data_IF_552707359556
#
_entry.id   IF_552707359556
#
_cell.length_a   1.000
_cell.length_b   1.000
_cell.length_c   1.000
_cell.angle_alpha   90.00
_cell.angle_beta   90.00
_cell.angle_gamma   90.00
#
_symmetry.space_group_name_H-M   'P 1'
#
loop_
_entity.id
_entity.type
_entity.pdbx_description
1 polymer ?
#
# COMPACT_ATOMS: atom_id res chain seq x y z
N UNK A 1 -49.47 -46.49 -2.65
CA UNK A 1 -49.67 -45.32 -3.02
C UNK A 1 -50.22 -43.89 -1.58
N UNK A 2 -49.19 -43.62 -0.67
CA UNK A 2 -49.84 -42.91 0.16
C UNK A 2 -49.12 -41.56 0.09
N UNK A 3 -49.67 -40.42 0.58
CA UNK A 3 -49.54 -39.16 0.43
C UNK A 3 -48.66 -38.03 -0.49
N UNK A 4 -49.75 -37.98 -1.62
CA UNK A 4 -49.36 -36.58 -2.36
C UNK A 4 -49.82 -35.47 -1.78
N UNK A 5 -50.51 -35.26 -0.57
CA UNK A 5 -51.36 -34.36 0.04
C UNK A 5 -50.69 -33.82 1.18
N UNK A 6 -49.50 -33.83 1.45
CA UNK A 6 -48.83 -32.84 2.83
C UNK A 6 -48.72 -31.68 1.95
N UNK A 7 -48.95 -30.66 2.67
CA UNK A 7 -48.45 -29.62 2.42
C UNK A 7 -46.66 -29.36 2.35
N UNK A 8 -46.10 -28.98 1.57
CA UNK A 8 -45.16 -28.68 1.48
C UNK A 8 -44.90 -27.21 2.91
N UNK A 9 -43.80 -27.52 3.58
CA UNK A 9 -43.39 -26.56 4.59
C UNK A 9 -42.41 -25.60 4.24
N UNK A 10 -42.80 -24.76 3.99
CA UNK A 10 -41.99 -23.75 3.41
C UNK A 10 -41.01 -23.00 4.37
N UNK A 11 -39.49 -22.74 3.58
CA UNK A 11 -38.36 -21.94 4.59
C UNK A 11 -38.65 -20.68 4.11
N UNK A 12 -37.70 -19.93 5.27
CA UNK A 12 -37.84 -18.43 4.42
C UNK A 12 -36.28 -18.29 4.00
N UNK A 13 -36.32 -17.56 2.41
CA UNK A 13 -35.41 -17.48 1.66
C UNK A 13 -35.11 -15.55 1.95
N UNK A 14 -33.98 -14.79 2.36
CA UNK A 14 -33.72 -13.60 2.65
C UNK A 14 -33.86 -13.27 1.19
N UNK A 15 -33.08 -13.94 0.11
CA UNK A 15 -32.66 -13.46 -0.98
C UNK A 15 -33.74 -14.74 -2.01
N UNK A 16 -34.19 -14.85 -2.98
CA UNK A 16 -35.33 -15.44 -3.73
C UNK A 16 -34.63 -15.45 -5.12
N UNK A 17 -34.98 -15.94 -6.29
CA UNK A 17 -34.64 -15.83 -7.52
C UNK A 17 -35.81 -16.23 -8.12
N UNK A 18 -36.34 -15.58 -9.51
CA UNK A 18 -37.71 -16.22 -10.21
C UNK A 18 -37.46 -15.53 -11.64
N UNK A 19 -38.18 -16.27 -12.45
CA UNK A 19 -38.95 -15.23 -13.43
C UNK A 19 -40.18 -15.15 -13.67
N UNK A 20 -40.76 -14.34 -14.34
CA UNK A 20 -42.16 -13.99 -14.24
C UNK A 20 -42.58 -14.86 -15.29
N UNK A 21 -42.17 -15.67 -16.43
CA UNK A 21 -42.37 -15.69 -18.05
C UNK A 21 -41.95 -16.73 -17.85
N UNK A 22 -42.29 -17.55 -19.07
CA UNK A 22 -41.21 -19.21 -19.29
C UNK A 22 -39.75 -19.14 -19.69
N UNK A 23 -39.01 -20.06 -18.63
CA UNK A 23 -37.97 -19.76 -19.00
C UNK A 23 -37.34 -21.00 -19.97
N UNK A 24 -36.36 -20.25 -21.05
CA UNK A 24 -35.75 -21.40 -21.95
C UNK A 24 -34.78 -21.68 -21.37
N UNK A 25 -34.01 -20.95 -19.87
CA UNK A 25 -32.96 -21.93 -19.54
C UNK A 25 -33.41 -22.81 -18.61
N UNK A 26 -32.90 -24.02 -18.48
CA UNK A 26 -33.45 -25.29 -18.17
C UNK A 26 -32.96 -25.41 -16.90
N UNK A 27 -31.87 -24.76 -16.28
CA UNK A 27 -31.50 -24.44 -14.85
C UNK A 27 -32.12 -23.32 -14.35
N UNK A 28 -33.55 -23.08 -14.92
CA UNK A 28 -34.44 -22.04 -13.72
C UNK A 28 -35.81 -22.45 -13.66
N UNK A 29 -36.61 -21.74 -12.74
CA UNK A 29 -37.74 -22.30 -12.43
C UNK A 29 -38.68 -21.20 -12.39
N UNK A 30 -40.33 -21.28 -12.69
CA UNK A 30 -40.96 -19.84 -12.68
C UNK A 30 -41.98 -20.14 -11.58
N UNK A 31 -42.18 -18.97 -11.21
CA UNK A 31 -43.39 -18.48 -9.99
C UNK A 31 -44.68 -18.01 -10.23
N UNK A 32 -45.41 -18.61 -10.44
CA UNK A 32 -47.40 -17.99 -10.31
C UNK A 32 -47.25 -16.89 -10.08
N UNK A 33 -47.69 -15.69 -10.34
CA UNK A 33 -48.45 -14.45 -9.75
C UNK A 33 -49.75 -14.73 -8.47
N UNK A 34 -50.04 -13.55 -7.61
CA UNK A 34 -49.00 -13.29 -6.83
C UNK A 34 -48.11 -14.01 -6.08
N UNK A 35 -46.69 -13.52 -6.00
CA UNK A 35 -45.19 -14.24 -5.43
C UNK A 35 -45.76 -14.23 -3.65
N UNK A 36 -45.47 -15.36 -3.95
CA UNK A 36 -45.66 -15.65 -2.05
C UNK A 36 -44.16 -16.81 -1.42
N UNK A 37 -43.55 -16.72 -0.91
CA UNK A 37 -42.54 -17.72 -0.58
C UNK A 37 -43.22 -19.04 -0.40
N UNK A 38 -44.38 -19.29 -0.09
CA UNK A 38 -44.80 -20.53 -0.09
C UNK A 38 -45.22 -21.15 -1.86
N UNK A 39 -45.37 -20.29 -2.68
CA UNK A 39 -44.87 -20.45 -4.21
C UNK A 39 -43.76 -20.76 -4.87
N UNK A 40 -42.57 -19.85 -4.17
CA UNK A 40 -41.24 -20.15 -4.16
C UNK A 40 -40.78 -21.05 -3.52
N UNK A 41 -41.17 -21.75 -2.58
CA UNK A 41 -40.51 -23.26 -2.05
C UNK A 41 -41.25 -24.17 -3.02
N UNK A 42 -42.22 -23.93 -3.30
CA UNK A 42 -42.83 -24.95 -4.02
C UNK A 42 -42.71 -25.29 -5.21
N UNK A 43 -41.79 -24.20 -5.94
CA UNK A 43 -41.14 -23.93 -7.47
C UNK A 43 -39.76 -25.07 -7.58
N UNK A 44 -38.90 -24.45 -6.39
CA UNK A 44 -37.93 -24.36 -6.23
C UNK A 44 -37.95 -26.03 -5.79
N UNK A 45 -38.39 -26.29 -5.10
CA UNK A 45 -38.85 -27.83 -4.55
C UNK A 45 -39.25 -28.94 -5.78
N UNK A 46 -40.19 -28.58 -6.29
CA UNK A 46 -40.74 -28.92 -8.24
C UNK A 46 -39.38 -29.30 -8.81
N UNK A 47 -38.58 -28.52 -9.23
CA UNK A 47 -37.04 -27.89 -9.24
C UNK A 47 -36.19 -29.18 -9.34
N UNK A 48 -36.05 -29.30 -7.83
CA UNK A 48 -34.95 -30.09 -7.16
C UNK A 48 -35.81 -31.44 -7.84
N UNK A 49 -36.77 -32.03 -7.44
CA UNK A 49 -37.49 -33.07 -7.87
C UNK A 49 -37.21 -33.30 -9.23
N UNK A 50 -37.32 -32.56 -10.69
CA UNK A 50 -37.65 -33.26 -11.74
C UNK A 50 -36.32 -32.67 -12.51
N UNK A 51 -35.42 -31.72 -11.84
CA UNK A 51 -34.06 -31.73 -12.87
C UNK A 51 -32.97 -32.80 -12.90
N UNK A 52 -32.58 -32.67 -13.75
CA UNK A 52 -31.95 -34.01 -14.67
C UNK A 52 -30.44 -34.06 -13.02
N UNK A 53 -30.11 -35.51 -12.85
CA UNK A 53 -29.34 -35.46 -11.49
C UNK A 53 -28.04 -35.03 -11.90
N UNK A 54 -27.60 -35.44 -12.94
CA UNK A 54 -26.37 -34.93 -13.98
C UNK A 54 -26.19 -33.42 -14.01
N UNK A 55 -27.47 -32.61 -13.68
CA UNK A 55 -27.73 -31.16 -13.78
C UNK A 55 -27.29 -30.52 -12.47
N UNK A 56 -27.57 -31.40 -11.27
CA UNK A 56 -28.16 -30.77 -10.01
C UNK A 56 -26.79 -30.29 -9.37
N UNK A 57 -25.84 -30.08 -9.57
CA UNK A 57 -24.52 -29.16 -9.59
C UNK A 57 -24.50 -28.03 -10.11
N UNK A 58 -24.55 -28.45 -11.84
CA UNK A 58 -24.90 -26.85 -12.76
C UNK A 58 -26.08 -25.67 -12.10
N UNK A 59 -27.25 -26.33 -11.30
CA UNK A 59 -28.17 -25.97 -11.16
C UNK A 59 -27.71 -24.89 -9.86
N UNK A 60 -27.20 -25.71 -8.78
CA UNK A 60 -26.59 -24.85 -7.74
C UNK A 60 -25.58 -23.81 -7.82
N UNK A 61 -24.94 -24.42 -9.08
CA UNK A 61 -23.81 -23.05 -9.52
C UNK A 61 -24.53 -21.80 -10.21
N UNK A 62 -25.28 -22.38 -10.89
CA UNK A 62 -26.40 -20.98 -11.22
C UNK A 62 -27.52 -20.33 -10.65
N UNK A 63 -27.68 -20.57 -9.71
CA UNK A 63 -28.97 -19.50 -8.91
C UNK A 63 -27.74 -19.28 -7.73
N UNK A 64 -26.77 -20.18 -7.26
CA UNK A 64 -25.64 -19.77 -6.66
C UNK A 64 -25.05 -17.82 -7.11
N UNK A 65 -25.29 -17.73 -8.47
CA UNK A 65 -24.48 -16.47 -9.04
C UNK A 65 -25.46 -15.43 -9.35
N UNK A 66 -26.65 -15.77 -9.18
CA UNK A 66 -27.96 -15.21 -8.82
C UNK A 66 -27.89 -13.99 -7.87
N UNK A 67 -27.89 -14.65 -6.75
CA UNK A 67 -27.92 -14.47 -5.12
C UNK A 67 -26.76 -13.46 -4.99
N UNK A 68 -26.85 -12.40 -4.06
CA UNK A 68 -26.14 -11.76 -3.33
C UNK A 68 -25.26 -12.55 -2.41
N UNK A 69 -26.10 -13.17 -1.40
CA UNK A 69 -25.96 -14.13 -0.04
C UNK A 69 -25.67 -15.36 -0.09
N UNK A 70 -25.39 -16.35 -1.74
CA UNK A 70 -24.87 -17.49 -1.84
C UNK A 70 -25.32 -18.86 -0.38
N UNK A 71 -24.59 -18.40 0.53
CA UNK A 71 -24.08 -19.18 1.51
C UNK A 71 -25.36 -19.08 2.29
N UNK A 72 -26.29 -17.89 2.25
CA UNK A 72 -27.41 -18.19 2.87
C UNK A 72 -28.12 -18.70 2.35
N UNK A 73 -28.65 -18.28 0.97
CA UNK A 73 -29.43 -19.42 -0.24
C UNK A 73 -28.92 -20.62 0.29
N UNK A 74 -28.12 -21.24 0.10
CA UNK A 74 -27.21 -22.68 0.26
C UNK A 74 -28.78 -23.36 1.15
N UNK A 75 -28.12 -22.27 2.69
CA UNK A 75 -28.46 -23.14 4.15
C UNK A 75 -30.48 -22.71 4.50
N UNK A 76 -30.82 -22.10 3.40
CA UNK A 76 -32.26 -21.87 3.40
C UNK A 76 -32.38 -23.24 2.48
N UNK A 77 -32.20 -23.54 1.34
CA UNK A 77 -32.45 -24.76 0.47
C UNK A 77 -32.11 -25.91 1.22
N UNK A 78 -30.89 -26.50 1.98
CA UNK A 78 -30.89 -26.93 2.77
C UNK A 78 -31.87 -27.47 3.77
N UNK A 79 -32.24 -26.20 4.66
CA UNK A 79 -32.92 -26.58 5.56
C UNK A 79 -34.49 -26.93 4.99
N UNK A 80 -35.23 -26.50 3.51
CA UNK A 80 -36.42 -27.04 2.85
C UNK A 80 -35.98 -28.23 2.21
N UNK A 81 -35.19 -28.75 1.99
CA UNK A 81 -34.71 -30.27 1.80
C UNK A 81 -35.21 -30.52 3.31
N UNK A 82 -34.64 -30.78 4.29
CA UNK A 82 -34.68 -31.30 5.37
C UNK A 82 -35.86 -31.54 6.20
N UNK A 83 -36.95 -30.15 5.66
CA UNK A 83 -38.36 -29.88 6.77
C UNK A 83 -39.71 -30.76 5.66
N UNK A 84 -38.72 -31.04 4.53
CA UNK A 84 -39.93 -31.73 3.21
C UNK A 84 -39.17 -33.26 3.16
N UNK A 85 -38.97 -34.09 4.11
CA UNK A 85 -37.91 -35.78 3.44
C UNK A 85 -39.20 -36.43 3.45
N UNK A 86 -40.52 -36.23 4.02
CA UNK A 86 -41.48 -37.18 3.53
C UNK A 86 -41.85 -36.95 2.24
N UNK A 87 -41.86 -36.14 1.11
CA UNK A 87 -41.79 -35.89 -0.27
C UNK A 87 -40.66 -36.50 -0.91
N UNK A 88 -39.71 -37.11 0.14
CA UNK A 88 -38.69 -38.22 -0.77
C UNK A 88 -38.78 -39.93 0.07
N UNK A 89 -40.25 -40.18 -0.31
CA UNK A 89 -40.59 -41.43 0.14
C UNK A 89 -40.41 -42.65 -0.42
N UNK A 90 -39.95 -42.36 -2.05
CA UNK A 90 -39.76 -43.37 -2.77
C UNK A 90 -37.66 -43.78 -2.89
N UNK A 91 -37.63 -44.70 -2.76
CA UNK A 91 -36.11 -45.03 -3.59
C UNK A 91 -35.62 -44.22 -4.38
N UNK A 92 -35.87 -43.74 -5.55
CA UNK A 92 -35.30 -42.95 -6.47
C UNK A 92 -35.35 -41.27 -6.22
N UNK A 93 -36.29 -40.60 -5.26
CA UNK A 93 -36.27 -39.47 -4.70
C UNK A 93 -35.45 -39.71 -3.62
N UNK A 94 -35.12 -40.59 -2.65
CA UNK A 94 -34.33 -40.57 -1.75
C UNK A 94 -32.83 -40.65 -2.12
N UNK A 95 -32.54 -41.69 -3.24
CA UNK A 95 -31.11 -41.11 -3.84
C UNK A 95 -30.79 -39.95 -4.22
N UNK A 96 -32.13 -38.79 -5.28
CA UNK A 96 -31.99 -37.48 -5.47
C UNK A 96 -31.68 -36.88 -4.00
N UNK A 97 -32.31 -36.89 -2.88
CA UNK A 97 -32.44 -36.06 -1.87
C UNK A 97 -30.94 -36.59 -1.07
N UNK A 98 -30.11 -37.38 -1.19
CA UNK A 98 -28.89 -37.79 -0.65
C UNK A 98 -27.67 -36.97 -1.77
N UNK A 99 -28.18 -37.16 -2.89
CA UNK A 99 -27.17 -36.37 -4.36
C UNK A 99 -27.05 -34.39 -3.60
N UNK A 100 -28.51 -34.29 -3.56
CA UNK A 100 -28.70 -32.76 -3.57
C UNK A 100 -28.14 -31.98 -1.93
N UNK A 101 -28.22 -33.29 -1.28
CA UNK A 101 -27.76 -32.81 0.23
C UNK A 101 -25.64 -33.23 0.05
N UNK A 102 -25.74 -33.89 -0.43
CA UNK A 102 -24.38 -33.91 -0.40
C UNK A 102 -23.54 -32.79 -1.02
N UNK A 103 -24.62 -32.40 -2.42
CA UNK A 103 -23.89 -31.23 -3.48
C UNK A 103 -23.96 -29.97 -3.08
N UNK A 104 -25.13 -29.96 -2.04
CA UNK A 104 -24.74 -28.59 -1.16
C UNK A 104 -23.56 -28.45 -0.28
N UNK A 105 -23.43 -29.68 0.09
CA UNK A 105 -22.16 -30.00 0.96
C UNK A 105 -20.98 -29.47 0.66
N UNK A 106 -20.77 -29.83 -0.72
CA UNK A 106 -19.76 -29.79 -1.36
C UNK A 106 -19.77 -27.72 -1.96
N UNK A 107 -20.57 -27.69 -2.20
CA UNK A 107 -20.91 -25.78 -2.71
C UNK A 107 -21.05 -25.32 -1.55
N UNK A 108 -21.08 -25.21 -0.78
CA UNK A 108 -20.89 -24.69 0.75
C UNK A 108 -19.09 -24.90 0.91
N UNK A 109 -18.96 -25.69 1.18
CA UNK A 109 -17.79 -25.88 1.28
C UNK A 109 -16.54 -24.95 0.02
N UNK A 110 -17.17 -24.83 -1.01
CA UNK A 110 -16.27 -24.18 -2.32
C UNK A 110 -16.92 -22.84 -2.04
N UNK A 111 -17.97 -22.34 -1.87
CA UNK A 111 -18.16 -20.87 -1.50
C UNK A 111 -17.60 -20.06 -0.46
N UNK A 112 -17.56 -21.25 0.95
CA UNK A 112 -16.76 -20.98 2.06
C UNK A 112 -15.31 -20.85 1.62
N UNK A 113 -14.68 -21.78 0.85
CA UNK A 113 -13.22 -21.38 0.43
C UNK A 113 -12.68 -20.50 -0.30
N UNK A 114 -14.23 -19.73 -1.06
CA UNK A 114 -13.96 -18.65 -2.04
C UNK A 114 -13.62 -17.27 -0.99
N UNK A 115 -14.67 -17.53 0.01
CA UNK A 115 -15.00 -16.46 0.73
C UNK A 115 -13.78 -16.65 2.16
N UNK A 116 -13.34 -17.59 2.39
CA UNK A 116 -12.35 -17.74 3.25
C UNK A 116 -10.24 -17.65 2.96
N UNK A 117 -10.70 -17.86 1.73
CA UNK A 117 -9.60 -17.37 1.06
C UNK A 117 -9.56 -16.24 0.89
N UNK A 118 -8.06 -15.65 2.04
CA UNK A 118 -8.04 -14.09 1.96
C UNK A 118 -7.92 -14.03 0.61
N UNK A 119 -7.89 -12.52 -0.35
CA UNK A 119 -7.47 -12.57 -1.31
C UNK A 119 -6.14 -12.63 -1.93
N UNK A 120 -5.76 -13.71 -2.33
CA UNK A 120 -4.79 -14.62 -2.57
C UNK A 120 -4.36 -13.59 -2.99
N UNK A 121 -2.93 -12.67 -3.03
CA UNK A 121 -2.08 -12.17 -3.61
C UNK A 121 -1.33 -13.60 -4.18
N UNK A 122 -2.32 -13.92 -5.78
CA UNK A 122 -1.73 -14.80 -6.99
C UNK A 122 -0.32 -14.03 -6.88
N UNK A 123 0.45 -15.10 -6.53
CA UNK A 123 2.26 -14.87 -6.54
C UNK A 123 2.52 -14.30 -7.88
N UNK A 124 2.62 -13.14 -7.69
CA UNK A 124 2.70 -12.47 -9.08
C UNK A 124 4.47 -12.75 -9.80
N UNK A 125 4.02 -14.10 -9.99
CA UNK A 125 5.34 -14.70 -10.83
C UNK A 125 5.59 -14.55 -12.03
N UNK A 126 7.26 -13.77 -12.17
CA UNK A 126 7.35 -13.12 -13.60
C UNK A 126 7.86 -14.38 -14.29
N UNK A 127 8.46 -15.51 -13.64
CA UNK A 127 8.62 -16.53 -14.17
C UNK A 127 9.47 -17.30 -12.85
N UNK A 128 9.95 -18.92 -14.07
CA UNK A 128 10.10 -19.68 -13.12
C UNK A 128 10.95 -21.17 -13.91
N UNK A 129 11.94 -21.89 -13.34
CA UNK A 129 12.52 -22.97 -13.79
C UNK A 129 12.63 -23.82 -12.69
N UNK A 130 12.67 -25.00 -12.40
CA UNK A 130 12.89 -26.20 -11.76
C UNK A 130 13.43 -26.17 -9.94
N UNK A 131 14.17 -25.57 -10.32
CA UNK A 131 15.24 -24.56 -9.43
C UNK A 131 14.68 -23.43 -8.29
N UNK A 132 13.89 -22.23 -9.15
CA UNK A 132 14.13 -21.32 -8.78
C UNK A 132 12.68 -20.14 -9.40
N UNK A 133 11.69 -19.77 -8.48
CA UNK A 133 10.68 -19.01 -8.75
C UNK A 133 11.30 -17.60 -8.40
N UNK A 134 10.69 -16.53 -9.65
CA UNK A 134 11.03 -14.99 -10.26
C UNK A 134 10.11 -14.28 -9.40
N UNK A 135 9.53 -13.80 -9.19
CA UNK A 135 8.70 -12.41 -8.21
C UNK A 135 9.13 -11.39 -8.27
N UNK A 136 9.14 -10.26 -8.95
CA UNK A 136 9.09 -8.72 -8.25
C UNK A 136 8.41 -8.31 -7.28
N UNK A 137 7.42 -8.88 -7.07
CA UNK A 137 6.40 -8.46 -6.05
C UNK A 137 7.08 -9.17 -4.42
N UNK A 138 7.08 -9.94 -4.57
CA UNK A 138 8.44 -10.88 -3.43
C UNK A 138 9.60 -9.70 -3.06
N UNK A 139 10.05 -9.46 -4.14
CA UNK A 139 11.35 -8.38 -3.89
C UNK A 139 11.37 -7.60 -3.68
N UNK A 140 9.82 -6.86 -4.14
CA UNK A 140 9.86 -5.49 -3.52
C UNK A 140 8.84 -5.34 -2.20
N UNK A 141 8.47 -6.37 -1.50
CA UNK A 141 8.99 -6.75 -0.42
C UNK A 141 9.88 -6.31 0.84
N UNK A 142 10.81 -7.50 0.44
CA UNK A 142 12.16 -7.80 0.68
C UNK A 142 12.75 -6.22 0.65
N UNK A 143 12.71 -5.46 -0.10
CA UNK A 143 13.35 -3.95 -0.56
C UNK A 143 12.82 -2.92 0.98
N UNK A 144 11.86 -3.51 1.42
CA UNK A 144 11.48 -2.59 2.38
C UNK A 144 12.24 -2.73 3.55
N UNK A 145 13.56 -3.74 3.63
CA UNK A 145 14.33 -4.07 5.14
C UNK A 145 15.62 -3.37 4.81
N UNK A 146 15.56 -2.67 3.42
CA UNK A 146 16.63 -1.63 3.48
C UNK A 146 16.99 -0.90 3.70
N UNK A 147 17.71 0.09 4.42
CA UNK A 147 17.52 1.59 4.55
C UNK A 147 17.60 2.21 3.79
N UNK A 148 19.11 2.32 2.99
CA UNK A 148 19.87 3.21 2.01
C UNK A 148 19.68 2.63 0.81
N UNK A 149 19.40 3.93 -0.07
CA UNK A 149 19.06 3.23 -2.10
C UNK A 149 20.35 2.89 -2.39
N UNK A 150 21.19 2.90 -1.85
CA UNK A 150 22.82 2.15 -2.43
C UNK A 150 22.69 0.69 -1.96
N UNK A 151 21.99 0.39 -0.78
CA UNK A 151 21.77 -0.97 -0.42
C UNK A 151 20.25 -1.61 -1.30
N UNK A 152 19.61 -0.57 -1.74
CA UNK A 152 17.92 -1.12 -2.76
C UNK A 152 18.83 -1.46 -3.89
N UNK A 153 19.55 -0.63 -4.54
CA UNK A 153 20.02 -1.04 -5.85
C UNK A 153 21.04 -1.82 -5.82
N UNK A 154 21.70 -2.35 -4.86
CA UNK A 154 22.70 -3.62 -4.69
C UNK A 154 22.37 -4.45 -4.96
N UNK A 155 20.91 -4.79 -4.16
CA UNK A 155 20.25 -5.88 -3.75
C UNK A 155 19.44 -6.12 -5.20
N UNK A 156 18.62 -5.13 -5.92
CA UNK A 156 18.10 -5.42 -6.71
C UNK A 156 19.27 -5.79 -8.12
N UNK A 157 20.75 -5.54 -8.46
CA UNK A 157 21.43 -5.80 -9.11
C UNK A 157 21.95 -7.47 -8.98
N UNK A 158 21.63 -7.23 -7.80
CA UNK A 158 22.21 -9.33 -7.41
C UNK A 158 20.84 -10.01 -8.15
N UNK A 159 19.65 -9.87 -7.93
CA UNK A 159 18.53 -10.27 -8.01
C UNK A 159 18.39 -10.09 -9.52
N UNK A 160 19.00 -9.25 -10.66
CA UNK A 160 19.16 -9.06 -12.06
C UNK A 160 20.23 -10.78 -12.30
N UNK A 161 21.34 -10.37 -11.60
CA UNK A 161 22.41 -11.55 -12.02
C UNK A 161 22.30 -12.79 -11.41
N UNK A 162 21.78 -13.72 -10.82
CA UNK A 162 20.89 -14.30 -10.04
C UNK A 162 19.95 -14.59 -11.08
N UNK A 163 19.24 -13.94 -12.06
CA UNK A 163 18.38 -14.36 -12.89
C UNK A 163 18.79 -14.66 -13.67
N UNK A 164 19.49 -13.70 -14.40
CA UNK A 164 20.57 -13.72 -15.87
C UNK A 164 21.65 -15.48 -15.89
N UNK A 165 21.67 -16.03 -14.39
CA UNK A 165 22.71 -17.06 -14.54
C UNK A 165 21.57 -18.15 -14.28
N UNK A 166 20.28 -18.16 -13.76
CA UNK A 166 19.33 -19.23 -13.76
C UNK A 166 18.72 -18.80 -14.26
N UNK A 167 18.39 -18.84 -16.15
CA UNK A 167 17.15 -18.27 -16.30
C UNK A 167 15.54 -19.24 -16.29
N UNK A 168 14.57 -18.19 -16.42
CA UNK A 168 13.18 -19.19 -16.07
C UNK A 168 13.04 -19.87 -17.37
N UNK A 169 12.41 -21.54 -17.43
CA UNK A 169 12.11 -22.16 -18.37
C UNK A 169 10.75 -21.47 -18.83
N UNK A 170 10.08 -20.91 -17.59
CA UNK A 170 8.62 -20.31 -18.26
C UNK A 170 8.35 -19.07 -17.76
N UNK A 171 8.36 -17.98 -18.89
CA UNK A 171 7.63 -16.87 -18.68
C UNK A 171 6.53 -16.53 -18.23
N UNK A 172 5.60 -15.44 -17.17
CA UNK A 172 4.43 -15.41 -16.75
C UNK A 172 4.11 -14.58 -18.36
N UNK A 173 2.96 -14.70 -19.03
CA UNK A 173 2.15 -13.91 -20.08
C UNK A 173 1.72 -12.76 -19.72
N UNK A 174 1.18 -12.61 -17.89
CA UNK A 174 0.63 -11.31 -17.66
C UNK A 174 1.50 -10.31 -16.97
N UNK A 175 2.85 -10.47 -16.78
CA UNK A 175 4.03 -9.77 -15.97
C UNK A 175 4.83 -9.24 -16.91
N UNK A 176 5.83 -8.30 -16.82
CA UNK A 176 7.20 -7.77 -17.37
C UNK A 176 7.92 -8.53 -16.56
N UNK A 177 8.85 -9.38 -17.88
CA UNK A 177 9.95 -9.48 -17.24
C UNK A 177 10.86 -9.40 -16.44
N UNK A 178 11.14 -10.35 -15.51
CA UNK A 178 11.43 -10.29 -13.89
C UNK A 178 12.88 -9.00 -13.89
N UNK A 179 14.02 -8.81 -14.68
CA UNK A 179 15.47 -8.07 -14.61
C UNK A 179 14.40 -7.36 -15.45
N UNK A 180 13.54 -6.90 -16.05
CA UNK A 180 12.98 -5.67 -16.38
C UNK A 180 12.87 -4.98 -15.47
N UNK A 181 11.77 -5.43 -14.40
CA UNK A 181 10.94 -4.85 -13.65
C UNK A 181 12.29 -4.54 -12.57
N UNK A 182 13.13 -5.19 -12.43
CA UNK A 182 13.85 -4.45 -11.28
C UNK A 182 14.84 -3.16 -12.15
N UNK A 183 15.13 -3.67 -13.19
CA UNK A 183 15.89 -2.56 -13.93
C UNK A 183 15.38 -1.11 -13.89
N UNK A 184 13.53 -1.24 -13.87
CA UNK A 184 13.51 -0.19 -14.19
C UNK A 184 13.26 0.81 -12.48
N UNK A 185 12.76 -0.54 -11.62
CA UNK A 185 13.33 -0.36 -9.94
C UNK A 185 14.33 0.81 -9.25
N UNK A 186 15.08 0.28 -10.02
CA UNK A 186 16.75 0.71 -9.76
C UNK A 186 16.86 2.35 -10.40
N UNK A 187 15.81 2.22 -11.79
CA UNK A 187 15.90 3.84 -12.31
C UNK A 187 14.99 4.78 -11.27
N UNK A 188 13.95 4.26 -10.43
CA UNK A 188 13.34 4.93 -10.13
C UNK A 188 13.99 5.43 -8.30
N UNK A 189 14.48 4.58 -8.17
CA UNK A 189 15.49 4.63 -7.53
C UNK A 189 16.66 6.22 -7.31
N UNK A 190 17.23 5.77 -8.35
CA UNK A 190 18.12 7.03 -8.47
C UNK A 190 17.29 7.41 -9.08
N UNK A 191 16.81 8.28 -9.82
CA UNK A 191 15.83 9.67 -10.01
C UNK A 191 15.53 9.97 -8.99
N UNK A 192 15.06 9.64 -7.72
CA UNK A 192 14.44 9.83 -6.45
C UNK A 192 15.80 10.17 -5.55
N UNK A 193 17.17 9.51 -5.33
CA UNK A 193 18.05 10.31 -4.81
C UNK A 193 18.59 11.64 -5.33
N UNK A 194 18.61 11.91 -6.86
CA UNK A 194 18.96 13.47 -7.70
C UNK A 194 17.99 14.05 -7.00
N UNK A 195 16.61 13.69 -7.31
CA UNK A 195 15.84 14.50 -6.60
C UNK A 195 15.56 15.48 -5.14
N UNK A 196 16.12 14.42 -4.58
CA UNK A 196 16.10 14.85 -3.13
C UNK A 196 17.66 15.46 -2.88
N UNK A 197 18.28 15.21 -3.26
CA UNK A 197 20.64 15.56 -3.60
C UNK A 197 19.36 17.63 -4.17
N UNK A 198 19.01 17.36 -4.95
CA UNK A 198 18.58 18.54 -5.22
C UNK A 198 17.82 19.82 -4.25
N UNK A 199 16.84 19.06 -3.76
CA UNK A 199 16.20 19.56 -2.62
C UNK A 199 16.92 20.33 -1.67
N UNK A 200 17.64 19.41 -1.39
CA UNK A 200 19.14 19.59 0.21
C UNK A 200 19.85 20.75 -0.08
N UNK A 201 20.47 21.10 -2.01
CA UNK A 201 21.01 21.82 -1.80
C UNK A 201 19.57 23.20 -2.23
N UNK A 202 18.94 23.45 -2.74
CA UNK A 202 18.11 24.31 -2.71
C UNK A 202 18.07 24.62 -1.11
N UNK A 203 17.71 24.14 -0.17
CA UNK A 203 17.07 24.47 1.29
C UNK A 203 18.79 24.67 1.69
N UNK A 204 19.87 24.22 1.76
CA UNK A 204 20.81 24.80 1.71
C UNK A 204 21.10 26.63 1.40
N UNK A 205 21.16 26.60 0.07
CA UNK A 205 20.84 27.64 -0.70
C UNK A 205 19.81 28.52 0.06
N UNK A 206 18.72 28.10 1.06
CA UNK A 206 18.16 29.42 0.86
C UNK A 206 18.00 29.45 2.54
N UNK A 207 18.87 28.76 3.05
CA UNK A 207 20.04 29.23 4.59
C UNK A 207 20.57 29.54 4.60
N UNK A 208 21.85 29.82 3.77
CA UNK A 208 22.68 31.02 3.37
C UNK A 208 21.60 32.02 2.70
N UNK A 209 21.40 32.78 3.22
CA UNK A 209 20.53 33.67 2.35
C UNK A 209 21.85 34.80 1.70
N UNK A 210 21.53 35.48 0.92
CA UNK A 210 22.57 35.93 -0.14
C UNK A 210 23.11 37.03 1.08
N UNK A 211 24.68 36.73 0.73
CA UNK A 211 25.79 37.47 1.86
C UNK A 211 25.46 39.22 1.77
N UNK A 212 25.24 39.56 2.52
CA UNK A 212 25.34 41.40 2.53
C UNK A 212 27.00 41.53 2.03
N UNK A 213 27.16 42.82 1.12
CA UNK A 213 28.41 43.24 0.58
C UNK A 213 28.42 44.04 2.21
N UNK A 214 29.58 44.03 2.76
CA UNK A 214 29.96 45.27 3.59
C UNK A 214 31.04 45.97 2.84
N UNK A 215 30.59 47.47 3.25
CA UNK A 215 31.54 48.27 3.00
C UNK A 215 32.70 48.88 3.64
N UNK A 216 32.26 48.33 5.23
CA UNK A 216 33.15 49.11 6.19
C UNK A 216 34.33 48.39 6.32
N UNK A 217 35.73 48.19 6.97
CA UNK A 217 36.97 47.67 7.45
C UNK A 217 36.29 46.41 8.06
N UNK A 218 36.72 45.31 7.71
CA UNK A 218 36.66 44.23 8.28
C UNK A 218 36.90 44.18 9.58
N UNK A 219 37.81 44.77 10.00
CA UNK A 219 38.39 45.09 11.77
C UNK A 219 37.73 45.61 12.61
N UNK A 220 36.33 46.42 11.59
CA UNK A 220 35.44 47.10 12.21
C UNK A 220 34.24 46.42 12.78
N UNK A 221 34.14 45.86 11.54
CA UNK A 221 32.90 44.56 11.40
C UNK A 221 32.88 43.44 13.00
N UNK A 222 34.59 43.52 12.45
CA UNK A 222 34.53 42.27 13.72
C UNK A 222 34.47 42.65 15.69
N UNK A 223 34.70 43.94 15.04
CA UNK A 223 35.08 44.69 16.87
C UNK A 223 33.59 44.97 17.57
N UNK A 224 32.73 45.13 16.15
CA UNK A 224 31.12 45.38 16.55
C UNK A 224 31.02 43.60 17.43
N UNK A 225 31.42 42.84 16.46
CA UNK A 225 30.40 41.68 17.45
C UNK A 225 31.15 41.06 18.56
N UNK A 226 32.99 41.47 18.16
CA UNK A 226 33.49 41.34 19.69
C UNK A 226 32.72 42.05 20.62
N UNK A 227 32.39 43.02 21.23
CA UNK A 227 31.68 44.18 21.94
C UNK A 227 30.19 43.28 22.35
N UNK A 228 29.73 43.02 21.49
CA UNK A 228 28.87 42.43 21.22
C UNK A 228 28.50 41.35 22.10
N UNK A 229 29.78 40.43 22.01
CA UNK A 229 29.33 38.93 23.01
C UNK A 229 30.35 39.28 24.06
N UNK A 230 30.59 39.98 24.72
CA UNK A 230 31.70 40.56 25.92
C UNK A 230 31.01 41.79 26.75
N UNK A 231 29.55 42.33 25.86
CA UNK A 231 28.75 42.99 26.71
C UNK A 231 27.68 42.36 28.02
N UNK A 232 27.99 42.82 28.73
CA UNK A 232 27.05 42.35 30.05
C UNK A 232 25.64 42.70 30.14
N UNK A 233 24.82 42.09 30.15
CA UNK A 233 23.57 42.76 30.63
C UNK A 233 23.19 43.15 31.94
N UNK A 234 22.41 43.63 32.34
CA UNK A 234 22.00 44.27 33.94
C UNK A 234 22.08 43.13 35.44
N UNK A 235 21.54 42.13 34.49
CA UNK A 235 21.66 40.54 35.57
C UNK A 235 23.45 40.48 35.51
N UNK A 236 24.31 40.86 35.05
CA UNK A 236 25.56 40.39 34.71
C UNK A 236 26.10 39.19 34.29
N UNK A 237 25.12 38.68 33.44
CA UNK A 237 25.00 37.39 32.17
C UNK A 237 25.50 38.24 30.87
N UNK A 238 26.27 37.89 30.20
CA UNK A 238 26.64 38.22 28.27
C UNK A 238 25.58 38.46 27.85
N UNK A 239 25.26 39.43 26.85
CA UNK A 239 23.77 39.77 26.09
C UNK A 239 23.73 38.98 25.31
N UNK A 240 24.76 38.42 24.12
CA UNK A 240 24.78 37.76 23.31
C UNK A 240 26.32 36.28 24.42
N UNK A 241 25.23 34.88 24.67
CA UNK A 241 26.42 33.86 25.34
C UNK A 241 27.13 33.24 23.46
N UNK A 242 27.25 33.99 22.79
CA UNK A 242 27.73 33.45 21.27
C UNK A 242 29.65 33.20 21.78
N UNK A 243 29.98 31.78 21.48
CA UNK A 243 31.53 31.57 20.75
C UNK A 243 31.92 32.18 19.78
N UNK A 244 33.34 32.56 20.18
CA UNK A 244 33.75 33.41 19.28
C UNK A 244 33.80 32.62 17.80
N UNK A 245 33.85 30.66 17.48
CA UNK A 245 33.48 30.11 16.78
C UNK A 245 32.00 30.50 16.39
N UNK A 246 31.18 30.71 17.03
CA UNK A 246 29.45 31.17 16.37
C UNK A 246 29.54 32.16 15.80
N UNK A 247 30.54 33.12 16.23
CA UNK A 247 30.07 34.97 16.06
C UNK A 247 31.06 34.01 14.08
N UNK A 248 32.00 33.53 14.32
CA UNK A 248 32.75 33.69 12.70
C UNK A 248 32.03 33.40 11.89
N UNK A 249 30.91 31.64 12.39
CA UNK A 249 30.21 31.66 11.21
C UNK A 249 29.13 32.49 10.90
N UNK A 250 28.63 32.68 11.64
CA UNK A 250 27.48 34.25 11.45
C UNK A 250 27.97 35.18 10.68
N UNK A 251 29.35 35.87 10.82
CA UNK A 251 29.70 36.57 10.06
C UNK A 251 29.69 36.51 8.48
N UNK A 252 30.41 35.52 8.69
CA UNK A 252 31.29 34.86 7.38
C UNK A 252 30.01 34.31 6.29
N UNK A 253 28.95 33.89 7.01
CA UNK A 253 27.76 33.25 6.34
C UNK A 253 26.82 34.65 5.54
N UNK A 254 26.89 35.80 6.92
CA UNK A 254 25.82 36.45 6.58
C UNK A 254 26.61 37.85 5.65
N UNK A 255 28.22 37.96 5.80
CA UNK A 255 28.55 38.68 4.55
C UNK A 255 29.67 38.29 3.63
N UNK A 256 29.56 39.19 3.12
CA UNK A 256 30.35 39.68 2.16
C UNK A 256 31.58 40.79 1.42
N UNK A 257 32.32 40.89 1.15
CA UNK A 257 33.46 41.81 0.92
C UNK A 257 32.58 42.69 -0.36
N UNK A 258 32.66 43.76 -0.33
CA UNK A 258 32.01 44.87 -1.64
C UNK A 258 32.15 44.74 -3.00
N UNK A 259 33.52 43.52 -3.16
CA UNK A 259 33.37 43.30 -4.73
C UNK A 259 32.57 41.88 -4.87
N UNK A 260 32.22 41.57 -3.72
CA UNK A 260 31.07 40.15 -3.11
C UNK A 260 32.06 38.39 -3.05
N UNK A 261 33.08 38.92 -2.82
CA UNK A 261 34.07 38.04 -2.29
C UNK A 261 34.03 37.30 -0.83
N UNK A 262 33.89 35.87 -0.79
CA UNK A 262 33.70 35.70 0.51
C UNK A 262 34.53 35.94 1.54
N UNK A 263 34.45 36.31 2.69
CA UNK A 263 35.04 36.57 3.81
C UNK A 263 35.91 35.39 4.65
N UNK A 264 37.31 35.56 4.57
CA UNK A 264 37.86 34.42 5.18
C UNK A 264 38.08 33.94 6.52
N UNK A 265 37.41 32.92 6.59
CA UNK A 265 37.01 32.68 8.72
C UNK A 265 38.22 32.35 9.24
N UNK A 266 39.53 32.76 9.23
CA UNK A 266 40.63 32.47 9.73
C UNK A 266 40.77 33.96 10.49
N UNK A 267 40.42 34.94 9.36
CA UNK A 267 40.52 36.25 9.30
C UNK A 267 40.20 36.78 10.66
N UNK A 268 39.00 36.37 9.92
CA UNK A 268 37.37 37.13 11.32
C UNK A 268 37.62 36.23 12.30
N UNK A 269 37.82 35.21 12.59
CA UNK A 269 38.24 34.65 14.08
C UNK A 269 39.52 35.27 14.72
N UNK A 270 40.52 35.32 14.00
CA UNK A 270 41.65 36.54 14.29
C UNK A 270 41.74 37.78 15.33
N UNK A 271 40.61 38.57 14.64
CA UNK A 271 40.02 39.77 15.08
C UNK A 271 39.00 39.41 16.10
N UNK A 272 38.04 38.60 16.11
CA UNK A 272 37.41 38.35 17.26
C UNK A 272 38.04 37.98 18.29
N UNK A 273 39.49 37.38 18.37
CA UNK A 273 40.17 36.62 19.27
C UNK A 273 40.39 37.75 20.50
N UNK A 274 40.48 37.98 21.68
CA UNK A 274 40.51 38.29 23.04
C UNK A 274 42.44 38.31 22.85
N UNK A 275 42.95 37.75 22.82
CA UNK A 275 44.29 37.32 22.63
C UNK A 275 45.87 38.08 21.64
N UNK A 276 44.70 39.26 21.13
CA UNK A 276 45.44 40.49 19.78
C UNK A 276 44.86 41.52 20.12
N UNK A 277 44.96 42.28 21.23
CA UNK A 277 44.72 43.67 21.43
C UNK A 277 45.06 45.13 20.13
N UNK A 278 46.18 44.36 19.37
CA UNK A 278 46.86 45.30 19.13
C UNK A 278 45.86 45.21 17.44
N UNK A 279 45.19 44.29 17.45
CA UNK A 279 44.64 43.36 15.99
C UNK A 279 42.82 44.67 16.41
N UNK A 280 42.53 45.62 17.04
CA UNK A 280 41.73 46.24 17.31
C UNK A 280 41.68 47.57 16.45
N UNK A 281 40.68 48.44 16.10
CA UNK A 281 40.45 49.78 15.93
C UNK A 281 40.80 50.69 16.53
N UNK A 282 42.21 51.77 16.05
CA UNK A 282 42.19 52.78 16.49
C UNK A 282 41.01 53.28 17.29
N UNK A 283 41.33 54.29 18.54
CA UNK A 283 39.92 54.82 18.96
C UNK A 283 39.62 56.00 18.31
N UNK A 284 40.58 56.15 17.50
CA UNK A 284 39.54 57.28 16.16
C UNK A 284 38.78 56.37 15.26
N UNK A 285 38.86 55.32 15.06
CA UNK A 285 37.97 54.36 14.18
C UNK A 285 37.18 53.56 14.76
N UNK A 286 37.43 53.75 15.71
CA UNK A 286 36.43 52.73 17.06
C UNK A 286 34.83 53.55 16.61
N UNK A 287 33.87 51.89 16.03
CA UNK A 287 32.22 52.21 15.72
C UNK A 287 31.77 52.39 17.46
N UNK A 288 31.09 53.46 17.30
CA UNK A 288 30.34 53.43 18.98
C UNK A 288 29.44 52.59 19.14
N UNK A 289 28.85 51.97 20.36
CA UNK A 289 27.64 51.51 20.54
C UNK A 289 27.04 51.94 21.75
N UNK A 290 26.95 53.05 21.74
CA UNK A 290 26.04 54.18 23.13
C UNK A 290 25.01 53.69 22.92
#
# INVERSE_FOLDING_TARGET
>A
MKNLNQKLVSTVFNEYIYKINKSEIELDFVIDLPFTMEKYCEALFKKIIHIGLSESSAFLDYQCSLVKQPILWINSLEKLIKENLNHFDTRPLHHRQVKFVSEISIKRHELMEKASKPLRYEKKLNGYNAEKEYSFATVKELLVAYETSDEKISFLQNQIYDYKQSPPDFLSTKEQPFDLQCQIEIERIEKQEIHNQKIKEKKNALVTGKKLPVQADLKILCDIYFKMINKKSRNGKRMFPWTIAQATDHICNSFCEADGSALNSSTVRTYLSSSKPESRPKIEREFDID
#
